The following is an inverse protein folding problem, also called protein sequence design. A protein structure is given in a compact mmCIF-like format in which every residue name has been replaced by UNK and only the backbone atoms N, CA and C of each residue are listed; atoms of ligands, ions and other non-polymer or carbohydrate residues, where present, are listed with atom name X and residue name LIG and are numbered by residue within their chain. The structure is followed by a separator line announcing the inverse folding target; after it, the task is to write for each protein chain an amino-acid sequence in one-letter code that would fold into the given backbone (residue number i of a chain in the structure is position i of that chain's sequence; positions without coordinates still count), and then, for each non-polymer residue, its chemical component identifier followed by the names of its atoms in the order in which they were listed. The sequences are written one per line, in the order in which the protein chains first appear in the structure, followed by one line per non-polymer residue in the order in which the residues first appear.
data_IF_175343276969
#
_entry.id   IF_175343276969
#
_cell.length_a   1.000
_cell.length_b   1.000
_cell.length_c   1.000
_cell.angle_alpha   90.00
_cell.angle_beta   90.00
_cell.angle_gamma   90.00
#
_symmetry.space_group_name_H-M   'P 1'
#
loop_
_entity.id
_entity.type
_entity.pdbx_description
1 polymer ?
#
# COMPACT_ATOMS: atom_id res chain seq x y z
N UNK A 1 -10.94 5.63 47.60
CA UNK A 1 -12.36 5.76 47.00
C UNK A 1 -13.21 4.37 47.29
N UNK A 2 -14.68 4.77 47.29
CA UNK A 2 -15.46 3.92 47.80
C UNK A 2 -16.12 2.97 47.02
N UNK A 3 -16.33 1.66 47.62
CA UNK A 3 -16.81 0.54 46.79
C UNK A 3 -18.05 0.53 45.88
N UNK A 4 -18.69 1.93 46.32
CA UNK A 4 -20.05 1.76 45.55
C UNK A 4 -19.70 2.91 44.35
N UNK A 5 -18.36 3.80 44.25
CA UNK A 5 -17.90 4.29 43.23
C UNK A 5 -17.43 3.42 42.03
N UNK A 6 -16.66 2.58 42.92
CA UNK A 6 -16.09 1.18 41.88
C UNK A 6 -17.26 0.64 41.19
N UNK A 7 -18.41 0.01 42.16
CA UNK A 7 -19.41 -0.26 41.16
C UNK A 7 -20.01 0.55 39.91
N UNK A 8 -20.23 1.48 40.41
CA UNK A 8 -21.23 2.64 39.35
C UNK A 8 -20.27 2.42 38.19
N UNK A 9 -18.84 2.94 38.46
CA UNK A 9 -18.32 3.06 36.80
C UNK A 9 -17.91 1.80 36.48
N UNK A 10 -18.14 0.47 36.98
CA UNK A 10 -17.99 -0.77 36.03
C UNK A 10 -19.14 -0.93 35.08
N UNK A 11 -20.16 -0.32 35.23
CA UNK A 11 -21.06 -0.38 34.05
C UNK A 11 -20.70 0.54 32.99
N UNK A 12 -20.71 1.56 33.58
CA UNK A 12 -20.07 2.87 32.54
C UNK A 12 -19.13 2.13 31.50
N UNK A 13 -17.90 1.55 32.24
CA UNK A 13 -16.65 1.43 31.59
C UNK A 13 -16.93 0.05 30.67
N UNK A 14 -17.89 -1.00 31.20
CA UNK A 14 -18.00 -2.09 30.44
C UNK A 14 -19.36 -1.65 29.23
N UNK A 15 -19.98 -0.17 28.70
CA UNK A 15 -20.40 0.62 28.12
C UNK A 15 -19.58 0.69 26.87
N UNK A 16 -18.74 1.63 27.43
CA UNK A 16 -17.53 2.30 26.79
C UNK A 16 -16.89 1.21 25.89
N UNK A 17 -16.12 -0.27 26.88
CA UNK A 17 -15.66 -1.09 26.19
C UNK A 17 -16.37 -1.42 24.79
N UNK A 18 -17.87 -2.09 25.00
CA UNK A 18 -18.04 -2.71 23.99
C UNK A 18 -18.75 -1.24 22.41
N UNK A 19 -18.46 -0.64 23.07
CA UNK A 19 -18.76 0.63 21.81
C UNK A 19 -17.18 0.82 21.45
N UNK A 20 -16.70 0.70 22.00
CA UNK A 20 -15.07 0.46 21.36
C UNK A 20 -15.21 -0.61 20.55
N UNK A 21 -14.88 -1.96 21.46
CA UNK A 21 -15.41 -2.88 20.06
C UNK A 21 -16.15 -3.01 19.29
N UNK A 22 -17.36 -2.28 18.81
CA UNK A 22 -18.55 -2.10 17.60
C UNK A 22 -17.91 -0.95 16.92
N UNK A 23 -17.35 -0.22 16.90
CA UNK A 23 -16.12 1.18 16.87
C UNK A 23 -14.94 0.21 15.97
N UNK A 24 -14.59 -1.05 16.50
CA UNK A 24 -13.93 -1.66 15.82
C UNK A 24 -13.84 -2.81 14.51
N UNK A 25 -15.56 -3.03 15.08
CA UNK A 25 -16.17 -4.06 13.95
C UNK A 25 -16.88 -3.58 13.44
N UNK A 26 -17.22 -2.04 12.87
CA UNK A 26 -17.74 -1.37 11.56
C UNK A 26 -16.42 -1.12 11.21
N UNK A 27 -16.48 -2.20 10.14
CA UNK A 27 -15.17 -2.17 8.52
C UNK A 27 -15.96 -0.96 8.43
N UNK A 28 -15.32 0.30 8.27
CA UNK A 28 -14.74 0.99 7.76
C UNK A 28 -13.71 0.20 6.27
N UNK A 29 -14.29 -0.11 5.65
CA UNK A 29 -13.06 -0.44 4.10
C UNK A 29 -11.99 0.96 4.57
N UNK A 30 -11.03 0.65 4.73
CA UNK A 30 -9.97 1.42 4.61
C UNK A 30 -9.45 1.41 3.19
N UNK A 31 -10.32 2.58 2.46
CA UNK A 31 -9.30 2.42 1.09
C UNK A 31 -7.93 2.67 1.22
N UNK A 32 -7.26 1.92 0.74
CA UNK A 32 -5.61 2.27 0.67
C UNK A 32 -5.49 2.63 -0.53
N UNK A 33 -6.49 3.12 -1.08
CA UNK A 33 -5.97 4.32 -2.48
C UNK A 33 -5.59 5.12 -2.01
N UNK A 34 -3.79 5.31 -2.72
CA UNK A 34 -3.57 6.84 -2.48
C UNK A 34 -4.23 7.78 -3.59
N UNK A 35 -4.97 8.42 -3.46
CA UNK A 35 -5.87 9.50 -4.46
C UNK A 35 -5.01 10.62 -4.91
N UNK A 36 -3.72 10.57 -4.62
CA UNK A 36 -2.47 11.53 -5.13
C UNK A 36 -1.85 10.52 -6.20
N UNK A 37 -1.82 9.23 -6.66
CA UNK A 37 -1.91 8.36 -7.55
C UNK A 37 -2.61 8.40 -8.60
N UNK A 38 -2.39 8.97 -9.45
CA UNK A 38 -3.47 8.67 -10.73
C UNK A 38 -3.22 7.58 -11.27
N UNK A 39 -4.44 6.87 -11.75
CA UNK A 39 -3.99 5.67 -12.49
C UNK A 39 -5.03 5.57 -13.60
N UNK A 40 -4.72 5.34 -15.09
CA UNK A 40 -6.02 5.18 -15.85
C UNK A 40 -7.21 4.47 -15.83
N UNK A 41 -8.11 4.88 -15.82
CA UNK A 41 -9.47 4.22 -16.50
C UNK A 41 -9.78 3.13 -17.29
N UNK A 42 -9.90 1.76 -16.83
CA UNK A 42 -9.39 0.76 -17.98
C UNK A 42 -11.68 0.13 -17.56
N UNK A 43 -11.39 -0.69 -19.10
CA UNK A 43 -12.73 -1.30 -19.23
C UNK A 43 -12.73 -2.78 -18.99
N UNK A 44 -13.54 -3.66 -19.13
CA UNK A 44 -13.45 -4.96 -18.67
C UNK A 44 -12.38 -5.66 -19.74
N UNK A 45 -11.77 -5.02 -20.31
CA UNK A 45 -10.95 -5.97 -21.48
C UNK A 45 -9.44 -5.43 -21.54
N UNK A 46 -9.61 -4.26 -20.06
CA UNK A 46 -8.24 -4.06 -19.74
C UNK A 46 -7.87 -2.60 -20.58
N UNK A 47 -8.40 -2.31 -21.52
CA UNK A 47 -8.08 -1.28 -22.32
C UNK A 47 -8.66 0.21 -22.06
N UNK A 48 -7.49 1.25 -22.21
CA UNK A 48 -7.92 2.30 -21.87
C UNK A 48 -7.49 3.72 -22.40
N UNK A 49 -7.98 4.80 -22.31
CA UNK A 49 -7.43 6.11 -22.65
C UNK A 49 -7.40 7.26 -21.68
N UNK A 50 -6.09 8.03 -22.03
CA UNK A 50 -5.86 9.00 -21.36
C UNK A 50 -5.03 10.25 -22.09
N UNK A 51 -5.16 11.74 -21.57
CA UNK A 51 -4.43 12.12 -22.35
C UNK A 51 -3.45 12.69 -21.14
N UNK A 52 -1.79 12.92 -21.36
CA UNK A 52 -1.52 12.92 -20.13
C UNK A 52 -0.42 14.49 -20.48
N UNK A 53 0.11 15.25 -19.51
CA UNK A 53 1.22 16.31 -19.63
C UNK A 53 2.29 15.33 -18.92
N UNK A 54 3.53 15.19 -19.19
CA UNK A 54 4.44 14.92 -17.72
C UNK A 54 5.06 16.20 -17.81
N UNK A 55 4.98 16.72 -16.78
CA UNK A 55 5.87 17.74 -15.96
C UNK A 55 7.54 17.43 -15.97
N UNK A 56 8.82 18.74 -16.44
CA UNK A 56 9.78 18.38 -16.33
C UNK A 56 10.09 18.30 -15.37
N UNK A 57 10.94 17.69 -14.61
CA UNK A 57 12.00 17.61 -13.38
C UNK A 57 12.60 19.00 -13.41
N UNK A 58 13.71 19.75 -12.37
CA UNK A 58 14.61 20.58 -12.47
C UNK A 58 15.14 20.53 -13.65
N UNK A 59 16.55 21.47 -13.90
CA UNK A 59 17.44 21.26 -14.71
C UNK A 59 18.18 20.62 -13.99
N UNK A 60 18.32 19.49 -14.99
CA UNK A 60 19.72 18.60 -14.97
C UNK A 60 18.55 17.04 -14.41
N UNK A 61 17.71 17.07 -13.56
CA UNK A 61 17.00 15.84 -12.91
C UNK A 61 16.24 14.88 -14.02
N UNK A 62 16.03 13.56 -13.44
CA UNK A 62 15.10 12.91 -14.21
C UNK A 62 13.58 12.92 -13.72
N UNK A 63 13.47 13.57 -14.51
CA UNK A 63 11.43 13.95 -14.57
C UNK A 63 10.63 12.60 -13.57
N UNK A 64 11.19 11.69 -13.21
CA UNK A 64 10.62 10.12 -12.54
C UNK A 64 11.68 10.00 -11.37
N UNK A 65 10.56 9.18 -10.72
CA UNK A 65 11.44 8.61 -9.66
C UNK A 65 11.00 7.01 -9.66
N UNK A 66 12.04 6.03 -9.49
CA UNK A 66 11.49 4.35 -9.26
C UNK A 66 12.23 4.18 -7.99
N UNK A 67 10.88 3.48 -7.86
CA UNK A 67 11.07 2.39 -6.27
C UNK A 67 10.54 1.22 -6.13
N UNK A 68 10.83 0.29 -5.02
CA UNK A 68 10.93 -1.31 -5.29
C UNK A 68 9.78 -1.42 -4.17
N UNK A 69 8.47 -2.20 -4.20
CA UNK A 69 7.60 -2.34 -3.23
C UNK A 69 8.10 -4.23 -3.03
N UNK A 70 7.55 -4.42 -2.00
CA UNK A 70 7.12 -5.86 -1.83
C UNK A 70 5.46 -5.93 -0.99
N UNK A 71 4.71 -6.92 -2.34
CA UNK A 71 3.38 -6.91 -1.67
C UNK A 71 3.07 -8.60 -1.71
N UNK A 72 3.35 -9.51 -1.12
CA UNK A 72 2.92 -10.86 -0.79
C UNK A 72 2.35 -11.07 0.39
N UNK A 73 1.77 -12.68 0.22
CA UNK A 73 1.28 -13.00 1.75
C UNK A 73 2.58 -13.84 2.47
N UNK A 74 2.45 -13.44 3.37
CA UNK A 74 3.19 -14.22 4.70
C UNK A 74 2.35 -15.17 5.11
N UNK A 75 3.46 -16.39 6.13
CA UNK A 75 3.35 -17.79 6.33
C UNK A 75 1.59 -17.54 7.29
N UNK A 76 1.02 -16.34 7.79
CA UNK A 76 -0.01 -16.05 8.56
C UNK A 76 -1.19 -16.01 7.51
N UNK A 77 -0.78 -15.63 6.08
CA UNK A 77 -2.23 -15.54 5.33
C UNK A 77 -2.41 -14.19 5.35
N UNK A 78 -2.05 -13.41 5.87
CA UNK A 78 -1.88 -11.80 6.21
C UNK A 78 -0.89 -10.94 4.94
N UNK A 79 -1.52 -9.78 4.13
CA UNK A 79 -0.99 -9.18 3.50
C UNK A 79 0.53 -8.46 4.31
N UNK A 80 1.88 -8.69 3.39
CA UNK A 80 2.92 -7.71 3.91
C UNK A 80 2.89 -6.77 2.70
N UNK A 81 2.87 -5.42 2.57
CA UNK A 81 3.09 -4.29 1.82
C UNK A 81 3.79 -3.34 2.42
N UNK A 82 5.13 -3.49 1.57
CA UNK A 82 6.45 -2.19 2.07
C UNK A 82 7.09 -2.04 1.18
N UNK A 83 7.69 -0.74 0.95
CA UNK A 83 8.57 -0.19 0.44
C UNK A 83 10.06 -1.04 0.91
N UNK A 84 10.56 -1.94 -0.05
CA UNK A 84 12.18 -2.01 0.11
C UNK A 84 13.19 -1.06 0.26
N UNK A 85 13.98 -1.41 0.80
CA UNK A 85 14.92 -0.11 1.70
C UNK A 85 16.18 -0.24 0.46
N UNK A 86 15.73 -0.92 -0.88
CA UNK A 86 16.66 -0.71 -2.00
C UNK A 86 16.55 -0.08 -2.50
N UNK A 87 15.37 1.03 -2.39
CA UNK A 87 14.80 2.19 -2.75
C UNK A 87 15.74 3.32 -2.40
N UNK A 88 16.11 3.32 -1.48
CA UNK A 88 16.88 4.18 -0.62
C UNK A 88 18.50 3.97 -0.62
N UNK A 89 18.70 2.72 -1.33
CA UNK A 89 20.67 2.34 -1.32
C UNK A 89 20.79 1.42 0.30
N UNK A 90 19.49 0.91 0.85
CA UNK A 90 19.77 0.19 2.04
C UNK A 90 19.61 -1.12 1.65
N UNK A 91 19.90 -1.84 2.60
CA UNK A 91 20.07 -3.38 2.54
C UNK A 91 18.64 -3.65 3.01
N UNK A 92 17.84 -4.60 2.08
CA UNK A 92 16.93 -5.08 2.37
C UNK A 92 16.38 -6.66 3.08
N UNK A 93 16.09 -6.71 4.23
CA UNK A 93 16.16 -8.09 4.58
C UNK A 93 15.30 -9.21 3.79
N UNK A 94 14.17 -8.66 3.38
CA UNK A 94 13.36 -9.85 2.40
C UNK A 94 14.31 -9.99 1.09
N UNK A 95 15.14 -8.79 0.49
CA UNK A 95 15.59 -8.96 -0.70
C UNK A 95 16.78 -10.15 -0.29
N UNK A 96 17.37 -9.71 1.02
CA UNK A 96 18.75 -10.95 1.24
C UNK A 96 17.79 -12.50 1.68
N UNK A 97 16.96 -12.45 2.37
CA UNK A 97 15.94 -14.14 2.37
C UNK A 97 15.88 -14.55 0.80
N UNK A 98 15.00 -13.66 -0.05
CA UNK A 98 14.85 -14.30 -1.02
C UNK A 98 16.16 -14.29 -1.75
N UNK A 99 17.16 -14.21 -1.82
CA UNK A 99 18.60 -14.42 -2.39
C UNK A 99 19.01 -15.49 -1.70
N UNK A 100 18.48 -15.79 -0.45
CA UNK A 100 19.13 -17.26 0.37
C UNK A 100 17.88 -18.35 0.02
N UNK A 101 16.90 -18.22 -0.50
CA UNK A 101 15.92 -19.08 -0.64
C UNK A 101 16.00 -19.65 -2.22
N UNK A 102 16.62 -18.37 -3.22
CA UNK A 102 17.07 -18.55 -4.60
C UNK A 102 18.06 -19.25 -4.63
N UNK A 103 18.96 -19.38 -3.80
CA UNK A 103 20.32 -20.13 -4.05
C UNK A 103 20.22 -21.50 -3.29
N UNK A 104 18.93 -21.89 -2.46
CA UNK A 104 19.51 -23.02 -1.93
C UNK A 104 19.56 -24.24 -2.47
N UNK A 105 18.54 -24.31 -4.04
CA UNK A 105 18.92 -25.32 -4.54
C UNK A 105 17.14 -25.96 -4.62
N UNK A 106 16.79 -25.77 -4.07
CA UNK A 106 15.32 -26.89 -3.74
C UNK A 106 13.80 -25.35 -4.20
N UNK A 107 13.15 -26.16 -4.97
CA UNK A 107 12.22 -25.93 -6.10
C UNK A 107 11.67 -24.94 -5.19
N UNK A 108 10.43 -25.42 -3.67
CA UNK A 108 9.86 -24.98 -3.09
C UNK A 108 10.34 -24.03 -2.36
N UNK A 109 11.48 -23.46 -2.30
CA UNK A 109 11.90 -22.23 -1.84
C UNK A 109 12.32 -21.10 -3.10
N UNK A 110 12.67 -21.71 -4.20
CA UNK A 110 12.59 -20.54 -5.50
C UNK A 110 11.20 -20.18 -5.76
N UNK A 111 9.73 -20.85 -5.46
CA UNK A 111 8.57 -20.67 -5.35
C UNK A 111 8.43 -19.47 -4.42
N UNK A 112 9.04 -19.76 -3.23
CA UNK A 112 8.63 -18.67 -2.50
C UNK A 112 8.94 -17.33 -2.51
N UNK A 113 10.79 -17.25 -3.13
CA UNK A 113 11.33 -16.55 -3.63
C UNK A 113 10.64 -15.76 -4.53
N UNK A 114 9.95 -16.31 -5.64
CA UNK A 114 9.51 -15.65 -6.99
C UNK A 114 8.48 -15.35 -6.66
N UNK A 115 7.72 -15.69 -5.32
CA UNK A 115 6.22 -15.15 -4.83
C UNK A 115 6.82 -13.66 -3.78
N UNK A 116 7.87 -13.53 -3.52
CA UNK A 116 8.15 -12.33 -2.45
C UNK A 116 8.97 -11.20 -3.31
N UNK A 117 9.26 -11.53 -4.24
CA UNK A 117 9.71 -10.64 -5.35
C UNK A 117 9.53 -9.50 -5.42
N UNK A 118 10.38 -8.52 -4.78
CA UNK A 118 9.88 -7.18 -5.08
C UNK A 118 9.67 -6.34 -6.09
N UNK A 119 8.77 -5.60 -6.68
CA UNK A 119 8.27 -4.78 -7.74
C UNK A 119 8.57 -3.60 -7.92
N UNK A 120 9.14 -3.04 -9.11
CA UNK A 120 9.79 -1.77 -9.22
C UNK A 120 8.28 -1.03 -10.04
N UNK A 121 8.51 0.23 -9.52
CA UNK A 121 7.79 1.41 -9.58
C UNK A 121 8.09 2.10 -10.38
N UNK A 122 7.78 3.43 -11.15
CA UNK A 122 8.05 4.11 -11.76
C UNK A 122 6.65 5.11 -11.25
N UNK A 123 7.24 6.50 -10.76
CA UNK A 123 6.30 7.79 -10.17
C UNK A 123 6.87 8.97 -10.80
N UNK A 124 5.90 9.75 -11.43
CA UNK A 124 6.37 10.80 -12.42
C UNK A 124 5.13 11.99 -12.18
N UNK A 125 5.69 13.46 -11.94
CA UNK A 125 4.39 14.47 -12.16
C UNK A 125 3.89 14.13 -13.51
N UNK A 126 2.45 14.35 -12.98
CA UNK A 126 1.42 14.51 -14.35
C UNK A 126 0.23 15.58 -14.17
N UNK A 127 0.44 16.61 -15.49
CA UNK A 127 -0.77 17.14 -15.49
C UNK A 127 -2.06 16.28 -16.47
N UNK A 128 -2.83 16.01 -15.73
CA UNK A 128 -3.78 15.88 -16.90
C UNK A 128 -5.01 16.96 -17.00
N UNK A 129 -5.21 17.08 -18.40
CA UNK A 129 -6.20 18.14 -18.70
C UNK A 129 -7.18 18.27 -18.17
N UNK A 130 -8.45 18.90 -17.63
CA UNK A 130 -9.95 18.47 -17.35
C UNK A 130 -10.16 17.89 -18.51
N UNK A 131 -11.17 16.73 -18.03
CA UNK A 131 -12.12 16.40 -19.26
C UNK A 131 -12.83 17.34 -20.07
N UNK A 132 -13.36 17.82 -21.01
CA UNK A 132 -13.95 18.45 -21.92
C UNK A 132 -15.18 18.56 -21.60
N UNK A 133 -15.98 17.72 -20.25
CA UNK A 133 -16.75 17.57 -19.47
C UNK A 133 -16.64 18.86 -18.10
N UNK A 134 -15.79 19.46 -17.40
CA UNK A 134 -15.90 19.84 -16.48
C UNK A 134 -15.81 21.44 -17.01
N UNK A 135 -15.83 21.84 -18.32
CA UNK A 135 -15.70 23.07 -18.80
C UNK A 135 -17.20 23.40 -18.79
N UNK A 136 -18.27 22.90 -17.94
CA UNK A 136 -19.33 23.80 -17.94
C UNK A 136 -19.50 24.88 -16.95
N UNK A 137 -19.05 26.22 -17.31
CA UNK A 137 -19.24 26.90 -16.14
C UNK A 137 -21.29 27.03 -16.48
#
# INVERSE_FOLDING_TARGET
MSFETLKRNRGANISKIVQAAQATNTGETKSYVDERIWKPTVDKAGNGYAVLRFLPGKDGEIPFVRYWDHGFKGPTGLWYIENSLTSIGQTDPVGELNSKLWNSGIESDKEKARAQKRRLHYVCLLYTSPSPRDNTL
#
